data_IF_985048575169
#
_entry.id   IF_985048575169
#
_cell.length_a   1.000
_cell.length_b   1.000
_cell.length_c   1.000
_cell.angle_alpha   90.00
_cell.angle_beta   90.00
_cell.angle_gamma   90.00
#
_symmetry.space_group_name_H-M   'P 1'
#
loop_
_entity.id
_entity.type
_entity.pdbx_description
1 polymer ?
#
# COMPACT_ATOMS: atom_id res chain seq x y z
N UNK A 1 5.16 9.52 3.84
CA UNK A 1 5.10 9.90 2.38
C UNK A 1 4.71 8.96 1.50
N UNK A 2 5.50 7.35 1.36
CA UNK A 2 4.59 6.50 0.53
C UNK A 2 3.07 6.50 0.74
N UNK A 3 2.08 6.44 1.63
CA UNK A 3 0.92 6.87 2.14
C UNK A 3 0.18 7.38 1.71
N UNK A 4 1.17 8.99 2.08
CA UNK A 4 0.45 10.69 0.98
C UNK A 4 0.54 9.91 -0.16
N UNK A 5 1.20 9.66 -0.62
CA UNK A 5 1.23 9.40 -2.73
C UNK A 5 0.30 8.43 -3.43
N UNK A 6 -0.32 7.63 -2.37
CA UNK A 6 -1.69 6.99 -2.50
C UNK A 6 -2.93 7.21 -2.40
N UNK A 7 -3.04 8.66 -1.81
CA UNK A 7 -3.93 9.25 -2.06
C UNK A 7 -4.57 10.05 -3.68
N UNK A 8 -3.06 10.19 -4.56
CA UNK A 8 -3.58 10.38 -6.17
C UNK A 8 -3.95 9.19 -6.79
N UNK A 9 -3.96 7.94 -6.20
CA UNK A 9 -4.94 6.38 -6.82
C UNK A 9 -6.07 6.69 -6.00
N UNK A 10 -5.85 6.87 -4.51
CA UNK A 10 -7.60 6.61 -4.26
C UNK A 10 -8.66 7.98 -4.12
N UNK A 11 -7.75 9.07 -4.38
CA UNK A 11 -8.73 10.74 -4.34
C UNK A 11 -8.83 10.88 -6.07
N UNK A 12 -9.09 10.14 -6.57
CA UNK A 12 -9.78 10.39 -8.34
C UNK A 12 -8.45 11.29 -8.68
N UNK A 13 -7.01 10.62 -8.38
CA UNK A 13 -5.87 11.95 -9.01
C UNK A 13 -5.50 12.86 -8.83
N UNK A 14 -6.04 13.44 -7.36
CA UNK A 14 -5.91 14.38 -6.19
C UNK A 14 -5.04 13.71 -5.58
N UNK A 15 -4.02 13.89 -5.47
CA UNK A 15 -2.84 14.15 -3.85
C UNK A 15 -3.68 15.19 -2.78
N UNK A 16 -3.78 14.33 -2.10
CA UNK A 16 -4.31 14.89 -0.45
C UNK A 16 -2.78 15.71 0.61
N UNK A 17 -3.19 16.29 1.28
CA UNK A 17 -2.19 16.79 1.79
C UNK A 17 -2.39 15.92 3.29
N UNK A 18 -1.57 15.49 4.21
CA UNK A 18 -2.11 14.91 5.12
C UNK A 18 -2.76 15.67 6.43
N UNK A 19 -2.92 15.08 7.49
CA UNK A 19 -3.92 15.50 8.56
C UNK A 19 -3.18 14.95 9.80
N UNK A 20 -2.91 15.37 10.97
CA UNK A 20 -3.17 14.49 12.39
C UNK A 20 -4.15 15.54 13.26
N UNK A 21 -4.67 16.18 12.82
CA UNK A 21 -6.18 16.82 13.41
C UNK A 21 -7.10 16.49 12.47
N UNK A 22 -8.38 16.35 13.12
CA UNK A 22 -9.50 15.69 12.62
C UNK A 22 -9.89 16.89 11.70
N UNK A 23 -10.49 16.39 10.86
CA UNK A 23 -10.54 17.65 9.50
C UNK A 23 -12.21 17.43 9.24
N UNK A 24 -13.23 18.48 9.27
CA UNK A 24 -14.50 18.54 8.93
C UNK A 24 -14.67 18.23 7.54
N UNK A 25 -13.93 18.45 6.65
CA UNK A 25 -13.91 18.50 5.07
C UNK A 25 -12.98 17.63 4.38
N UNK A 26 -12.61 17.14 3.30
CA UNK A 26 -11.01 16.94 3.05
C UNK A 26 -10.46 18.12 2.39
N UNK A 27 -9.79 18.73 2.51
CA UNK A 27 -8.71 19.54 2.26
C UNK A 27 -8.45 19.58 1.08
N UNK A 28 -8.60 21.14 0.03
CA UNK A 28 -7.87 21.01 -1.12
C UNK A 28 -6.67 20.41 -1.76
N UNK A 29 -6.80 19.22 -2.64
CA UNK A 29 -5.68 18.28 -2.91
C UNK A 29 -5.10 19.25 -4.50
N UNK A 30 -3.78 18.53 -4.93
CA UNK A 30 -3.00 18.69 -6.44
C UNK A 30 -3.67 17.64 -7.05
N UNK A 31 -4.12 18.22 -8.18
CA UNK A 31 -4.47 17.00 -9.44
C UNK A 31 -2.82 16.89 -9.86
N UNK A 32 -2.89 15.03 -9.82
CA UNK A 32 -1.35 14.70 -10.28
C UNK A 32 -2.39 13.71 -11.60
N UNK A 33 -3.36 13.01 -11.47
CA UNK A 33 -3.86 12.46 -12.83
C UNK A 33 -5.22 12.84 -12.96
N UNK A 34 -5.90 12.36 -13.74
CA UNK A 34 -7.05 12.60 -14.31
C UNK A 34 -7.72 11.04 -13.85
N UNK A 35 -8.82 11.48 -13.85
CA UNK A 35 -9.76 10.61 -12.82
C UNK A 35 -10.18 9.42 -13.38
N UNK A 36 -10.25 9.37 -14.57
CA UNK A 36 -10.55 8.18 -15.44
C UNK A 36 -8.92 7.15 -15.03
N UNK A 37 -8.10 7.66 -15.48
CA UNK A 37 -6.55 6.59 -15.33
C UNK A 37 -6.61 6.32 -13.92
N UNK A 38 -6.84 7.28 -12.64
CA UNK A 38 -6.64 6.71 -11.28
C UNK A 38 -7.75 5.75 -10.86
N UNK A 39 -9.06 5.99 -11.53
CA UNK A 39 -9.88 4.67 -11.28
C UNK A 39 -9.58 3.01 -12.30
N UNK A 40 -8.65 3.28 -13.51
CA UNK A 40 -8.26 2.53 -14.31
C UNK A 40 -7.20 1.92 -13.50
N UNK A 41 -5.71 2.79 -13.17
CA UNK A 41 -4.89 1.55 -12.23
C UNK A 41 -5.66 1.44 -11.10
N UNK A 42 -6.84 1.81 -10.56
CA UNK A 42 -7.11 1.31 -9.11
C UNK A 42 -7.60 -0.53 -9.53
N UNK A 43 -7.95 -0.69 -10.83
CA UNK A 43 -8.99 -1.84 -11.05
C UNK A 43 -7.07 -2.96 -11.39
N UNK A 44 -6.28 -2.88 -12.14
CA UNK A 44 -5.34 -2.83 -12.49
C UNK A 44 -4.61 -3.66 -11.23
N UNK A 45 -4.74 -2.50 -9.97
CA UNK A 45 -3.87 -3.11 -8.99
C UNK A 45 -4.62 -4.40 -8.09
N UNK A 46 -5.79 -4.53 -8.87
CA UNK A 46 -6.79 -5.63 -7.97
C UNK A 46 -6.00 -6.88 -8.04
N UNK A 47 -5.66 -7.14 -9.40
CA UNK A 47 -4.57 -7.95 -9.89
C UNK A 47 -3.54 -8.55 -9.12
N UNK A 48 -3.11 -7.88 -8.53
CA UNK A 48 -2.14 -8.03 -7.60
C UNK A 48 -2.66 -8.96 -6.26
N UNK A 49 -3.38 -8.66 -5.57
CA UNK A 49 -4.02 -9.85 -5.14
C UNK A 49 -4.71 -10.87 -4.69
N UNK A 50 -4.91 -10.64 -6.20
CA UNK A 50 -5.75 -12.40 -6.45
C UNK A 50 -4.98 -13.65 -7.22
N UNK A 51 -5.14 -14.39 -7.34
CA UNK A 51 -4.51 -15.86 -7.66
C UNK A 51 -3.77 -15.11 -8.82
N UNK A 52 -2.55 -15.76 -8.83
CA UNK A 52 -1.51 -15.27 -9.91
C UNK A 52 -0.46 -14.07 -9.12
N UNK A 53 -1.35 -12.90 -8.76
CA UNK A 53 -0.73 -12.01 -8.32
C UNK A 53 0.85 -11.87 -7.47
N UNK A 54 1.50 -10.97 -7.43
CA UNK A 54 2.75 -10.99 -6.17
C UNK A 54 2.54 -10.85 -4.91
N UNK A 55 1.25 -10.22 -4.43
CA UNK A 55 0.67 -10.01 -2.71
C UNK A 55 -0.29 -10.29 -2.48
N UNK A 56 -0.60 -11.96 -3.12
CA UNK A 56 -1.88 -12.64 -2.43
C UNK A 56 -1.85 -12.61 -1.45
N UNK A 57 -1.21 -12.63 -0.51
CA UNK A 57 -1.28 -12.37 0.88
C UNK A 57 -2.23 -11.33 1.44
N UNK A 58 -1.95 -10.39 1.14
CA UNK A 58 -2.79 -9.13 1.24
C UNK A 58 -4.53 -8.97 1.06
N UNK A 59 -4.77 -10.08 0.41
CA UNK A 59 -6.01 -10.15 -0.07
C UNK A 59 -7.26 -10.34 0.98
N UNK A 60 -7.51 -9.20 1.33
CA UNK A 60 -9.02 -9.34 2.70
C UNK A 60 -10.11 -9.85 2.14
N UNK A 61 -11.33 -10.80 2.88
CA UNK A 61 -11.97 -11.83 3.21
C UNK A 61 -13.35 -10.68 2.40
N UNK A 62 -14.51 -10.64 1.35
CA UNK A 62 -15.00 -9.78 1.03
C UNK A 62 -14.81 -8.43 0.37
N UNK A 63 -13.83 -8.34 0.18
CA UNK A 63 -12.83 -7.31 -0.71
C UNK A 63 -11.85 -7.19 -2.09
N UNK A 64 -12.67 -6.25 -2.92
CA UNK A 64 -11.44 -6.14 -3.42
C UNK A 64 -10.44 -5.32 -3.50
N UNK A 65 -9.30 -5.75 -3.16
CA UNK A 65 -7.88 -5.03 -2.62
C UNK A 65 -6.74 -4.42 -3.69
N UNK A 66 -6.44 -3.25 -3.69
CA UNK A 66 -5.62 -2.55 -4.64
C UNK A 66 -4.28 -2.70 -4.05
N UNK A 67 -3.26 -3.46 -4.28
CA UNK A 67 -2.03 -3.22 -3.74
C UNK A 67 -0.90 -3.17 -4.21
N UNK A 68 0.38 -2.98 -3.48
CA UNK A 68 1.80 -3.75 -4.11
C UNK A 68 3.26 -4.15 -3.18
N UNK A 69 3.20 -4.79 -3.28
CA UNK A 69 4.87 -5.20 -2.22
C UNK A 69 6.04 -5.11 -3.32
N UNK A 70 6.77 -4.99 -2.10
CA UNK A 70 8.28 -5.12 -2.08
C UNK A 70 9.16 -5.33 -1.58
N UNK A 71 10.82 -5.49 -1.50
CA UNK A 71 11.41 -5.97 -0.53
C UNK A 71 12.71 -5.12 -1.00
N UNK A 72 13.54 -4.60 -0.47
CA UNK A 72 14.84 -3.90 -0.82
C UNK A 72 15.76 -4.49 -0.01
N UNK A 73 17.14 -4.59 -0.28
CA UNK A 73 18.23 -4.62 0.64
C UNK A 73 18.47 -3.06 1.48
N UNK A 74 18.93 -3.32 2.77
CA UNK A 74 19.03 -2.12 3.61
C UNK A 74 19.79 -1.39 3.41
N UNK A 75 19.81 -0.15 3.11
CA UNK A 75 21.02 0.82 2.95
C UNK A 75 21.48 1.47 4.14
N UNK A 76 22.65 1.08 4.61
CA UNK A 76 23.63 1.79 6.07
C UNK A 76 24.43 2.59 5.76
N UNK A 77 24.19 4.17 6.09
CA UNK A 77 25.52 5.25 5.63
C UNK A 77 25.56 5.19 3.77
N UNK A 78 24.83 4.57 3.36
CA UNK A 78 24.20 4.71 1.96
C UNK A 78 25.01 3.68 1.22
N UNK A 79 25.22 2.28 1.72
CA UNK A 79 25.85 1.19 1.09
C UNK A 79 24.89 0.36 1.18
N UNK A 80 24.67 -0.95 1.03
CA UNK A 80 23.94 -1.87 0.59
C UNK A 80 24.60 -3.18 1.80
N UNK A 81 23.97 -3.88 2.84
CA UNK A 81 24.39 -4.24 4.11
C UNK A 81 24.11 -6.30 3.60
N UNK A 82 25.25 -6.59 3.55
CA UNK A 82 24.27 -8.09 3.49
C UNK A 82 23.68 -8.90 4.32
N UNK A 83 22.48 -9.90 3.94
CA UNK A 83 21.63 -10.48 4.88
C UNK A 83 20.45 -9.42 5.61
N UNK A 84 20.40 -7.73 5.18
CA UNK A 84 19.47 -7.15 5.78
C UNK A 84 18.59 -6.41 4.42
N UNK A 85 17.48 -7.07 5.13
CA UNK A 85 16.37 -6.48 4.03
C UNK A 85 15.01 -5.50 4.57
N UNK A 86 14.60 -4.71 3.31
CA UNK A 86 13.52 -4.19 4.49
C UNK A 86 11.98 -4.46 3.14
N UNK A 87 11.25 -5.31 3.91
CA UNK A 87 10.04 -5.48 3.30
C UNK A 87 8.90 -5.02 3.46
N UNK A 88 7.94 -4.25 2.36
CA UNK A 88 6.77 -3.12 2.48
C UNK A 88 5.68 -3.79 2.01
N UNK A 89 4.72 -3.83 2.12
CA UNK A 89 3.01 -3.75 1.65
C UNK A 89 2.24 -2.45 1.70
N UNK A 90 2.02 -2.01 0.88
CA UNK A 90 0.84 -1.23 0.85
C UNK A 90 -0.52 -1.35 -0.36
N UNK A 91 -1.38 -0.96 0.46
CA UNK A 91 -2.47 -0.95 -0.30
C UNK A 91 -4.03 -0.58 0.17
N UNK A 92 -5.20 -0.68 -0.65
CA UNK A 92 -6.12 0.14 -0.35
C UNK A 92 -7.52 -0.92 -0.40
N UNK A 93 -8.81 -0.57 0.33
CA UNK A 93 -9.39 -1.17 0.01
C UNK A 93 -10.67 -0.40 0.54
N UNK A 94 -12.40 -0.77 -0.42
CA UNK A 94 -12.28 -1.26 -1.30
C UNK A 94 -11.70 -0.54 -2.81
N UNK A 95 -11.20 -1.39 -3.78
CA UNK A 95 -10.45 -0.86 -4.69
C UNK A 95 -11.36 -0.01 -5.50
N UNK A 96 -13.04 -0.24 -5.54
CA UNK A 96 -13.58 0.57 -6.66
C UNK A 96 -13.78 2.12 -6.18
N UNK A 97 -13.96 2.12 -4.63
CA UNK A 97 -14.40 3.11 -4.00
C UNK A 97 -13.59 3.40 -2.83
N UNK A 98 -12.24 3.07 -2.61
CA UNK A 98 -11.42 3.41 -1.34
C UNK A 98 -11.69 4.21 -0.09
N UNK A 99 -11.92 3.31 0.57
CA UNK A 99 -12.10 4.16 2.51
C UNK A 99 -10.82 4.20 3.01
N UNK A 100 -9.84 3.29 3.14
CA UNK A 100 -8.64 3.14 3.58
C UNK A 100 -7.57 2.84 2.81
N UNK A 101 -6.25 3.51 3.30
CA UNK A 101 -4.91 2.98 3.06
C UNK A 101 -4.04 2.65 4.20
N UNK A 102 -3.74 1.12 3.99
CA UNK A 102 -2.74 0.54 4.71
C UNK A 102 -1.40 0.57 4.19
N UNK A 103 -0.41 0.74 5.02
CA UNK A 103 1.05 0.96 4.50
C UNK A 103 1.76 0.13 5.43
N UNK A 104 2.68 -1.06 5.79
CA UNK A 104 3.42 -1.53 6.42
C UNK A 104 4.26 -2.07 6.30
N UNK A 105 5.90 -1.63 6.63
CA UNK A 105 7.10 -1.61 6.63
C UNK A 105 7.82 -2.72 7.69
N UNK A 106 8.54 -3.98 7.89
CA UNK A 106 8.74 -4.97 8.54
C UNK A 106 10.48 -4.46 8.28
N UNK A 107 11.44 -4.10 9.22
CA UNK A 107 12.87 -3.75 9.12
C UNK A 107 13.72 -5.11 9.74
N UNK A 108 14.60 -5.66 9.11
CA UNK A 108 15.22 -6.83 9.25
C UNK A 108 14.82 -7.83 9.72
N UNK A 109 13.43 -8.37 8.61
CA UNK A 109 13.32 -9.73 9.04
C UNK A 109 14.13 -10.68 9.01
N UNK A 110 14.29 -11.61 10.60
CA UNK A 110 15.40 -12.48 10.54
C UNK A 110 14.85 -13.96 10.25
N UNK A 111 13.58 -14.27 10.51
CA UNK A 111 13.02 -15.52 10.72
C UNK A 111 12.03 -15.62 9.24
N UNK A 112 11.52 -16.97 9.14
CA UNK A 112 10.07 -17.35 8.44
C UNK A 112 10.04 -16.57 7.29
N UNK A 113 10.87 -15.49 6.43
CA UNK A 113 10.96 -15.10 5.14
C UNK A 113 11.42 -13.96 5.29
N UNK A 114 11.58 -13.47 4.32
CA UNK A 114 12.25 -11.86 4.03
C UNK A 114 11.42 -10.80 2.90
N UNK A 115 10.75 -11.44 1.97
CA UNK A 115 9.65 -11.17 1.08
C UNK A 115 8.86 -10.08 1.83
N UNK A 116 8.73 -8.91 1.54
CA UNK A 116 7.52 -7.58 1.99
C UNK A 116 5.99 -8.89 1.58
N UNK A 117 5.94 -9.47 0.63
CA UNK A 117 4.38 -10.54 0.80
C UNK A 117 4.20 -10.84 1.64
N UNK A 118 4.95 -11.64 2.10
CA UNK A 118 5.00 -12.67 3.28
C UNK A 118 4.81 -12.56 4.58
N UNK A 119 6.17 -10.86 5.10
CA UNK A 119 6.38 -10.50 5.86
C UNK A 119 5.28 -9.17 6.53
N UNK A 120 4.78 -8.56 5.52
CA UNK A 120 4.02 -7.58 5.81
C UNK A 120 2.65 -7.57 5.17
N UNK A 121 2.83 -8.82 4.73
CA UNK A 121 1.21 -8.98 3.60
C UNK A 121 0.30 -9.32 4.98
N UNK A 122 1.11 -10.38 5.88
CA UNK A 122 -0.45 -10.90 6.92
C UNK A 122 -0.89 -9.50 8.02
N UNK A 123 0.16 -8.81 8.19
CA UNK A 123 -0.42 -7.60 8.99
C UNK A 123 -1.14 -6.59 8.54
N UNK A 124 -0.87 -6.59 6.87
CA UNK A 124 -1.71 -5.39 6.50
C UNK A 124 -3.35 -6.22 6.42
N UNK A 125 -2.86 -7.30 5.75
CA UNK A 125 -4.67 -7.68 5.81
C UNK A 125 -5.39 -7.89 6.82
N UNK A 126 -4.65 -7.95 8.24
CA UNK A 126 -5.58 -8.18 8.91
C UNK A 126 -6.12 -6.90 10.13
N UNK A 127 -5.06 -5.55 9.84
CA UNK A 127 -5.48 -4.03 10.14
C UNK A 127 -5.89 -3.81 8.82
N UNK A 128 -6.15 -3.73 7.80
CA UNK A 128 -6.96 -3.64 6.81
C UNK A 128 -8.26 -4.22 7.04
N UNK A 129 -8.36 -5.46 6.99
CA UNK A 129 -9.97 -5.94 7.53
C UNK A 129 -10.35 -5.40 8.65
N UNK A 130 -10.01 -5.03 9.75
CA UNK A 130 -10.42 -4.51 10.93
C UNK A 130 -10.46 -3.02 11.26
N UNK A 131 -10.32 -2.37 9.79
CA UNK A 131 -10.67 -0.74 9.54
C UNK A 131 -11.82 -0.39 9.24
#
# INVERSE_FOLDING_TARGET
>A
QLARAYTALTHDGVLLPLSFEKQAVAPQGKRIFKESTAREVRNLMVSVTEPGGTGTAGAVDGFDVGAKTGTVRKLVNGRYVDNKHVGTFIGFAPAKNPRVIVAVTIDEPTAHGYYGGVVAGSPFKKIMGGS
#
